data_IF_248793747257
#
_entry.id   IF_248793747257
#
_cell.length_a   1.000
_cell.length_b   1.000
_cell.length_c   1.000
_cell.angle_alpha   90.00
_cell.angle_beta   90.00
_cell.angle_gamma   90.00
#
_symmetry.space_group_name_H-M   'P 1'
#
loop_
_entity.id
_entity.type
_entity.pdbx_description
1 polymer ?
#
# COMPACT_ATOMS: atom_id res chain seq x y z
N UNK A 1 9.73 -1.12 -48.58
CA UNK A 1 8.19 -1.07 -47.63
C UNK A 1 7.90 -2.16 -46.69
N UNK A 2 8.23 -2.17 -45.30
CA UNK A 2 7.15 -3.62 -44.99
C UNK A 2 5.62 -3.24 -44.68
N UNK A 3 4.82 -3.60 -45.03
CA UNK A 3 3.39 -3.10 -44.92
C UNK A 3 3.37 -3.36 -43.43
N UNK A 4 2.69 -2.61 -42.84
CA UNK A 4 2.35 -2.70 -41.26
C UNK A 4 0.84 -3.44 -41.13
N UNK A 5 0.67 -4.75 -41.51
CA UNK A 5 -0.52 -5.28 -41.15
C UNK A 5 -0.95 -4.64 -39.91
N UNK A 6 -2.23 -4.01 -39.89
CA UNK A 6 -2.85 -3.74 -38.63
C UNK A 6 -4.01 -5.27 -37.88
N UNK A 7 -2.94 -5.29 -37.22
CA UNK A 7 -3.57 -6.74 -36.51
C UNK A 7 -5.16 -6.12 -35.94
N UNK A 8 -5.85 -6.22 -36.35
CA UNK A 8 -7.30 -6.10 -35.75
C UNK A 8 -6.86 -7.19 -34.54
N UNK A 9 -7.23 -5.52 -33.63
CA UNK A 9 -7.63 -5.88 -31.80
C UNK A 9 -8.34 -6.55 -31.47
N UNK A 10 -8.54 -7.74 -30.86
CA UNK A 10 -10.00 -8.72 -31.08
C UNK A 10 -10.59 -8.20 -29.54
N UNK A 11 -11.96 -7.91 -29.49
CA UNK A 11 -12.46 -7.50 -28.57
C UNK A 11 -11.52 -7.80 -27.07
N UNK A 12 -11.44 -8.94 -27.27
CA UNK A 12 -10.39 -9.34 -25.67
C UNK A 12 -8.78 -8.68 -25.33
N UNK A 13 -8.20 -8.30 -26.36
CA UNK A 13 -6.93 -7.86 -26.20
C UNK A 13 -7.42 -6.12 -25.98
N UNK A 14 -8.22 -5.25 -26.55
CA UNK A 14 -9.09 -4.02 -25.91
C UNK A 14 -9.72 -4.84 -24.35
N UNK A 15 -10.32 -5.14 -23.79
CA UNK A 15 -10.51 -5.51 -22.48
C UNK A 15 -9.19 -6.01 -21.58
N UNK A 16 -8.31 -6.49 -22.05
CA UNK A 16 -6.88 -6.96 -21.40
C UNK A 16 -6.21 -5.37 -21.08
N UNK A 17 -6.55 -4.45 -22.23
CA UNK A 17 -5.56 -3.23 -22.04
C UNK A 17 -6.41 -2.23 -21.53
N UNK A 18 -7.61 -2.57 -21.05
CA UNK A 18 -8.43 -1.25 -20.10
C UNK A 18 -8.02 -1.94 -18.92
N UNK A 19 -8.26 -3.29 -18.93
CA UNK A 19 -7.97 -3.80 -17.37
C UNK A 19 -6.69 -3.53 -16.75
N UNK A 20 -5.54 -3.64 -17.21
CA UNK A 20 -4.34 -3.27 -17.48
C UNK A 20 -4.32 -1.80 -17.36
N UNK A 21 -5.12 -0.85 -17.53
CA UNK A 21 -4.79 0.24 -17.09
C UNK A 21 -5.54 0.52 -16.00
N UNK A 22 -6.51 -0.13 -15.68
CA UNK A 22 -7.06 -0.11 -14.07
C UNK A 22 -6.21 -0.74 -13.07
N UNK A 23 -5.58 -1.51 -13.74
CA UNK A 23 -4.74 -2.19 -12.19
C UNK A 23 -3.76 -1.30 -12.19
N UNK A 24 -2.99 -0.90 -13.10
CA UNK A 24 -1.70 -0.53 -13.04
C UNK A 24 -2.28 1.06 -12.01
N UNK A 25 -3.43 1.61 -12.47
CA UNK A 25 -3.67 2.75 -11.61
C UNK A 25 -3.45 2.63 -10.21
N UNK A 26 -4.83 1.89 -9.78
CA UNK A 26 -4.90 1.40 -8.24
C UNK A 26 -3.88 0.66 -7.75
N UNK A 27 -3.02 -0.66 -8.53
CA UNK A 27 -1.25 -0.81 -7.80
C UNK A 27 -0.49 0.28 -7.61
N UNK A 28 -0.85 1.46 -8.28
CA UNK A 28 -0.07 2.72 -8.12
C UNK A 28 -0.29 4.01 -6.92
N UNK A 29 -1.83 3.86 -7.05
CA UNK A 29 -2.58 4.90 -6.42
C UNK A 29 -2.72 4.46 -5.10
N UNK A 30 -3.14 3.74 -5.03
CA UNK A 30 -3.55 3.11 -3.40
C UNK A 30 -2.33 2.85 -2.80
N UNK A 31 -1.42 2.46 -2.96
CA UNK A 31 -0.21 2.46 -1.92
C UNK A 31 0.89 4.14 -2.04
N UNK A 32 0.42 4.87 -3.10
CA UNK A 32 0.88 6.28 -2.87
C UNK A 32 -0.24 6.83 -1.91
N UNK A 33 -1.37 6.90 -1.70
CA UNK A 33 -2.06 7.06 -0.62
C UNK A 33 -2.31 6.68 0.56
N UNK A 34 -1.64 5.46 0.77
CA UNK A 34 -1.16 4.51 1.63
C UNK A 34 0.13 5.01 2.71
N UNK A 35 1.16 5.62 1.54
CA UNK A 35 2.09 6.23 2.10
C UNK A 35 1.77 7.75 2.87
N UNK A 36 0.60 8.42 2.36
CA UNK A 36 0.28 9.38 3.34
C UNK A 36 -0.52 9.42 4.49
N UNK A 37 -1.13 8.47 5.04
CA UNK A 37 -1.65 8.31 5.97
C UNK A 37 -0.85 8.33 7.34
N UNK A 38 0.54 8.03 7.48
CA UNK A 38 1.34 8.22 8.57
C UNK A 38 1.60 9.88 8.58
N UNK A 39 1.20 10.13 7.47
CA UNK A 39 2.21 11.85 7.66
C UNK A 39 0.53 12.91 7.93
N UNK A 40 -0.50 12.21 7.99
CA UNK A 40 -1.69 12.71 8.90
C UNK A 40 -1.49 13.54 9.70
N UNK A 41 -0.95 12.89 11.27
CA UNK A 41 -0.87 13.57 12.33
C UNK A 41 0.28 15.21 12.03
N UNK A 42 0.77 15.18 11.34
CA UNK A 42 2.21 16.02 10.76
C UNK A 42 1.54 17.23 10.47
N UNK A 43 0.30 17.12 9.69
CA UNK A 43 -0.22 18.69 9.36
C UNK A 43 -0.92 19.23 10.20
N UNK A 44 -1.28 18.24 11.37
CA UNK A 44 -1.87 19.67 12.42
C UNK A 44 -1.15 20.13 13.08
N UNK A 45 0.55 19.50 13.47
CA UNK A 45 1.15 20.36 14.50
C UNK A 45 2.46 21.32 13.50
N UNK A 46 2.72 22.45 14.44
CA UNK A 46 3.53 23.13 13.50
C UNK A 46 5.26 22.70 13.76
N UNK A 47 5.51 22.16 15.50
CA UNK A 47 6.77 21.44 15.41
C UNK A 47 6.03 20.16 15.72
N UNK A 48 6.63 18.95 15.02
CA UNK A 48 6.61 17.70 15.49
C UNK A 48 7.30 17.46 17.03
N UNK A 49 6.91 16.77 17.89
CA UNK A 49 7.20 16.05 18.74
C UNK A 49 7.33 14.67 18.86
N UNK A 50 7.43 13.91 20.12
CA UNK A 50 7.73 12.24 20.26
C UNK A 50 6.28 11.86 20.35
N UNK A 51 5.29 12.74 20.43
CA UNK A 51 3.80 12.42 20.60
C UNK A 51 3.28 12.57 19.09
N UNK A 52 3.49 13.17 18.29
CA UNK A 52 3.06 12.83 17.22
C UNK A 52 3.46 12.05 16.30
N UNK A 53 4.93 11.58 16.24
CA UNK A 53 5.18 10.42 15.90
C UNK A 53 4.80 9.33 16.42
N UNK A 54 4.49 8.52 17.76
CA UNK A 54 3.91 7.68 18.18
C UNK A 54 2.42 7.93 17.88
N UNK A 55 1.63 9.22 17.68
CA UNK A 55 -0.11 8.98 16.70
C UNK A 55 0.45 8.86 15.52
N UNK A 56 1.66 8.85 15.07
CA UNK A 56 1.59 8.47 13.49
C UNK A 56 1.69 7.06 13.37
N UNK A 57 2.16 6.05 14.10
CA UNK A 57 2.28 4.84 14.09
C UNK A 57 0.95 3.99 14.83
N UNK A 58 0.42 4.96 15.50
CA UNK A 58 -1.05 4.24 15.92
C UNK A 58 -1.97 4.52 15.03
N UNK A 59 -1.95 5.48 13.88
CA UNK A 59 -2.94 5.38 13.14
C UNK A 59 -2.66 4.70 12.14
N UNK A 60 -1.34 4.58 11.88
CA UNK A 60 -0.65 3.54 10.84
C UNK A 60 -1.15 2.10 11.18
N UNK A 61 -1.13 1.46 12.25
CA UNK A 61 -0.89 0.34 12.82
C UNK A 61 -2.43 -0.35 13.00
N UNK A 62 -3.41 1.24 13.19
CA UNK A 62 -5.03 0.66 12.92
C UNK A 62 -5.38 0.46 11.31
N UNK A 63 -5.00 1.50 10.23
CA UNK A 63 -5.38 1.31 8.70
C UNK A 63 -4.67 -0.28 8.51
N UNK A 64 -3.41 -0.41 9.02
CA UNK A 64 -2.76 -2.18 8.13
C UNK A 64 -3.93 -3.21 8.89
N UNK A 65 -4.13 -3.22 10.42
CA UNK A 65 -5.39 -4.24 10.77
C UNK A 65 -6.63 -3.92 9.84
N UNK A 66 -7.16 -2.63 9.73
CA UNK A 66 -8.17 -2.46 8.77
C UNK A 66 -8.01 -3.55 7.36
N UNK A 67 -7.09 -3.24 7.03
CA UNK A 67 -6.34 -3.81 5.52
C UNK A 67 -6.47 -5.20 5.66
N UNK A 68 -5.41 -5.68 6.65
CA UNK A 68 -5.59 -7.16 7.19
C UNK A 68 -6.99 -7.48 7.03
N UNK A 69 -8.21 -7.26 7.80
CA UNK A 69 -9.39 -7.49 7.54
C UNK A 69 -9.87 -7.50 7.15
N UNK A 70 -10.05 -6.11 5.92
CA UNK A 70 -9.85 -6.16 4.24
C UNK A 70 -9.61 -7.24 3.54
N UNK A 71 -8.50 -7.36 3.58
CA UNK A 71 -7.84 -8.40 3.03
C UNK A 71 -8.35 -9.83 2.98
N UNK A 72 -8.66 -10.26 3.83
CA UNK A 72 -9.35 -11.58 4.70
C UNK A 72 -10.47 -11.86 3.93
N UNK A 73 -11.17 -11.09 4.10
CA UNK A 73 -12.76 -10.51 3.96
C UNK A 73 -12.90 -10.84 2.22
N UNK A 74 -12.22 -9.96 1.48
CA UNK A 74 -12.00 -10.31 -0.03
C UNK A 74 -11.59 -11.55 -0.36
N UNK A 75 -10.55 -12.00 0.05
CA UNK A 75 -9.77 -13.48 -0.14
C UNK A 75 -10.59 -14.54 -0.06
N UNK A 76 -12.06 -14.19 0.95
CA UNK A 76 -12.63 -15.85 1.13
C UNK A 76 -11.48 -16.89 1.85
N UNK A 77 -10.97 -16.09 2.97
CA UNK A 77 -9.92 -16.67 3.89
C UNK A 77 -9.82 -16.58 5.36
N UNK A 78 -8.73 -16.58 6.31
CA UNK A 78 -9.08 -16.44 7.52
C UNK A 78 -8.78 -14.69 7.62
N UNK A 79 -9.58 -14.13 8.01
CA UNK A 79 -9.28 -12.47 8.66
C UNK A 79 -8.10 -12.63 9.41
N UNK A 80 -8.01 -13.60 10.53
CA UNK A 80 -7.23 -13.50 11.32
C UNK A 80 -5.71 -13.64 10.73
N UNK A 81 -5.61 -14.63 9.94
CA UNK A 81 -4.67 -15.04 9.50
C UNK A 81 -3.78 -13.72 8.75
N UNK A 82 -4.61 -13.47 7.49
CA UNK A 82 -4.04 -11.89 7.06
C UNK A 82 -3.82 -10.26 7.80
N UNK A 83 -4.63 -10.39 9.01
CA UNK A 83 -4.60 -9.13 10.01
C UNK A 83 -2.96 -9.83 11.01
N UNK A 84 -2.99 -10.75 11.12
CA UNK A 84 -1.15 -11.11 11.77
C UNK A 84 -0.60 -10.83 10.71
N UNK A 85 -0.69 -11.29 9.46
CA UNK A 85 0.49 -11.32 8.21
C UNK A 85 0.79 -9.88 7.96
N UNK A 86 -0.16 -9.09 8.14
CA UNK A 86 -0.09 -7.84 8.12
C UNK A 86 0.77 -6.82 9.08
N UNK A 87 0.07 -6.82 10.19
CA UNK A 87 0.64 -6.68 11.54
C UNK A 87 1.92 -7.02 11.70
N UNK A 88 2.98 -8.12 11.24
CA UNK A 88 3.69 -8.38 11.56
C UNK A 88 4.77 -7.97 9.79
N UNK A 89 3.85 -7.76 9.25
CA UNK A 89 5.17 -6.76 7.95
C UNK A 89 5.52 -5.65 8.59
N UNK A 90 4.17 -4.72 9.33
CA UNK A 90 4.41 -3.98 9.64
C UNK A 90 5.38 -3.36 10.67
N UNK A 91 5.22 -4.12 11.69
CA UNK A 91 6.41 -4.61 12.59
C UNK A 91 7.96 -4.86 12.17
N UNK A 92 8.02 -5.87 10.94
CA UNK A 92 9.30 -5.90 10.88
C UNK A 92 9.57 -5.00 10.05
N UNK A 93 9.18 -4.36 9.09
CA UNK A 93 9.43 -2.97 8.37
C UNK A 93 9.68 -1.72 9.03
N UNK A 94 8.98 -1.61 10.26
CA UNK A 94 9.53 -0.82 11.84
C UNK A 94 10.99 -1.68 11.97
N UNK A 95 11.49 -2.35 12.35
CA UNK A 95 12.66 -3.06 12.99
C UNK A 95 13.44 -2.97 12.22
N UNK A 96 13.27 -3.04 10.37
CA UNK A 96 14.32 -3.01 9.82
C UNK A 96 14.70 -1.55 9.11
N UNK A 97 13.62 -0.64 9.44
CA UNK A 97 13.92 0.49 9.27
C UNK A 97 14.90 1.44 9.96
N UNK A 98 14.41 0.99 11.58
CA UNK A 98 15.03 1.05 12.49
C UNK A 98 16.45 0.97 12.72
N UNK A 99 17.12 -0.34 12.14
CA UNK A 99 18.22 -0.38 12.38
C UNK A 99 19.03 -0.43 10.91
N UNK A 100 18.45 -0.11 10.38
CA UNK A 100 19.14 0.66 8.94
C UNK A 100 19.58 1.89 9.38
N UNK A 101 18.34 2.73 9.95
CA UNK A 101 18.94 3.94 10.08
C UNK A 101 20.30 4.22 11.10
N UNK A 102 20.10 3.56 12.00
CA UNK A 102 20.83 3.30 13.65
C UNK A 102 22.18 2.98 12.37
N UNK A 103 22.49 2.05 11.82
CA UNK A 103 24.00 1.43 11.03
C UNK A 103 24.98 3.15 10.10
N UNK A 104 23.65 4.40 9.60
CA UNK A 104 23.96 5.18 8.99
C UNK A 104 24.16 6.29 9.69
N UNK A 105 24.20 6.42 11.29
CA UNK A 105 24.64 6.92 11.87
C UNK A 105 25.51 6.61 12.47
#
# INVERSE_FOLDING_TARGET
KKKKDKKIKTLHEKAEAFASLIVSFVNGGAPFLGGLVPLIPFFFVSIPDLSTFILSFIITGVFIVLLGIFLGMISKSSIVKYTIQMSGAFLITLFLTTLLLKMFE
#
